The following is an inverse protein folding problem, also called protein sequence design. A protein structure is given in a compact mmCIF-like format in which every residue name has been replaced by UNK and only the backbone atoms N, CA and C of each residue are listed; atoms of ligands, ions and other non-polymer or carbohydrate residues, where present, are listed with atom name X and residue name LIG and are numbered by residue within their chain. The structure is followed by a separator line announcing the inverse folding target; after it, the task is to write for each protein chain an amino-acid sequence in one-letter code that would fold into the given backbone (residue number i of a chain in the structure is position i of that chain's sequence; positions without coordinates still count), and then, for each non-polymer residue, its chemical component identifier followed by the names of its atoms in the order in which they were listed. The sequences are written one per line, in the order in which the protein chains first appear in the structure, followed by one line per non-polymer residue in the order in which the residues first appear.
data_IF_367483197943
#
_entry.id   IF_367483197943
#
_cell.length_a   1.000
_cell.length_b   1.000
_cell.length_c   1.000
_cell.angle_alpha   90.00
_cell.angle_beta   90.00
_cell.angle_gamma   90.00
#
_symmetry.space_group_name_H-M   'P 1'
#
loop_
_entity.id
_entity.type
_entity.pdbx_description
1 polymer ?
#
# COMPACT_ATOMS: atom_id res chain seq x y z
N UNK A 1 -8.09 -10.26 5.79
CA UNK A 1 -7.50 -8.76 5.65
C UNK A 1 -5.97 -8.87 4.75
N UNK A 2 -5.90 -8.33 3.47
CA UNK A 2 -4.60 -8.66 2.89
C UNK A 2 -3.25 -7.74 3.52
N UNK A 3 -2.11 -8.73 3.77
CA UNK A 3 -1.04 -7.54 4.09
C UNK A 3 0.32 -7.63 3.08
N UNK A 4 0.88 -6.83 2.64
CA UNK A 4 1.81 -6.58 1.49
C UNK A 4 2.45 -8.12 2.12
N UNK A 5 3.48 -8.08 1.43
CA UNK A 5 4.80 -9.31 1.54
C UNK A 5 5.62 -8.79 1.01
N UNK A 6 6.82 -9.81 1.26
CA UNK A 6 8.41 -9.15 0.56
C UNK A 6 8.27 -9.20 -1.28
N UNK A 7 7.70 -11.12 -1.15
CA UNK A 7 7.45 -10.57 -2.54
C UNK A 7 6.43 -10.03 -3.38
N UNK A 8 6.08 -9.88 -4.44
CA UNK A 8 4.74 -9.18 -5.42
C UNK A 8 3.79 -10.30 -5.04
N UNK A 9 2.17 -9.82 -4.82
CA UNK A 9 1.04 -10.72 -4.31
C UNK A 9 0.41 -9.76 -5.57
N UNK A 10 0.47 -10.18 -6.73
CA UNK A 10 -0.39 -10.14 -8.13
C UNK A 10 -2.19 -9.54 -7.13
N UNK A 11 -2.39 -8.83 -7.38
CA UNK A 11 -4.12 -8.57 -7.29
C UNK A 11 -4.21 -8.03 -8.60
N UNK A 12 -5.07 -9.54 -9.47
CA UNK A 12 -5.49 -8.94 -10.37
C UNK A 12 -7.59 -8.77 -9.82
N UNK A 13 -8.26 -8.01 -10.60
CA UNK A 13 -9.59 -7.67 -10.35
C UNK A 13 -10.59 -8.49 -9.47
N UNK A 14 -10.51 -9.91 -10.01
CA UNK A 14 -11.35 -10.58 -9.49
C UNK A 14 -10.47 -11.14 -7.90
N UNK A 15 -9.68 -11.02 -7.54
CA UNK A 15 -9.24 -11.29 -5.84
C UNK A 15 -9.29 -9.47 -5.17
N UNK A 16 -8.94 -8.27 -6.09
CA UNK A 16 -9.47 -7.16 -5.26
C UNK A 16 -11.32 -6.69 -5.09
N UNK A 17 -11.98 -7.25 -5.74
CA UNK A 17 -13.11 -7.54 -5.62
C UNK A 17 -13.63 -8.58 -4.39
N UNK A 18 -13.19 -9.90 -4.40
CA UNK A 18 -13.26 -10.97 -3.46
C UNK A 18 -12.84 -10.58 -1.95
N UNK A 19 -11.42 -9.83 -1.89
CA UNK A 19 -11.28 -9.96 -0.73
C UNK A 19 -10.42 -8.61 -0.14
N UNK A 20 -11.38 -7.79 -0.81
CA UNK A 20 -11.39 -6.06 -0.88
C UNK A 20 -12.54 -5.45 0.00
N UNK A 21 -12.65 -5.40 1.40
CA UNK A 21 -13.77 -4.90 2.00
C UNK A 21 -14.62 -3.20 1.03
N UNK A 22 -15.87 -3.49 0.97
CA UNK A 22 -16.45 -2.01 0.31
C UNK A 22 -15.60 -0.73 0.22
N UNK A 23 -15.59 -0.63 2.28
CA UNK A 23 -14.79 0.33 2.65
C UNK A 23 -13.41 0.57 2.68
N UNK A 24 -12.60 -0.25 1.61
CA UNK A 24 -11.23 -0.17 1.70
C UNK A 24 -11.14 -0.19 0.12
N UNK A 25 -12.61 -0.62 -0.77
CA UNK A 25 -12.38 -0.31 -2.23
C UNK A 25 -11.57 1.17 -2.70
N UNK A 26 -11.44 1.70 -3.55
CA UNK A 26 -10.87 3.18 -4.42
C UNK A 26 -12.24 2.85 -4.85
N UNK A 27 -12.39 5.00 -4.29
CA UNK A 27 -13.33 5.68 -4.52
C UNK A 27 -12.96 6.71 -5.85
N UNK A 28 -13.96 6.65 -6.44
CA UNK A 28 -13.21 7.63 -7.49
C UNK A 28 -14.68 8.88 -7.82
N UNK A 29 -14.57 9.90 -8.13
CA UNK A 29 -15.68 10.69 -8.51
C UNK A 29 -14.79 11.56 -9.79
N UNK A 30 -15.13 11.62 -10.69
CA UNK A 30 -14.97 12.13 -12.34
C UNK A 30 -13.43 12.41 -12.46
N UNK A 31 -13.44 11.04 -12.03
CA UNK A 31 -11.59 10.36 -12.78
C UNK A 31 -10.33 10.92 -11.41
N UNK A 32 -11.02 11.65 -10.25
CA UNK A 32 -10.15 12.27 -8.71
C UNK A 32 -10.27 11.26 -8.03
N UNK A 33 -9.40 10.99 -7.21
CA UNK A 33 -9.68 10.25 -6.05
C UNK A 33 -10.36 10.98 -4.90
N UNK A 34 -11.32 10.38 -4.03
CA UNK A 34 -12.12 11.41 -3.61
C UNK A 34 -11.43 11.60 -2.72
N UNK A 35 -11.45 12.82 -1.73
CA UNK A 35 -10.01 13.41 -0.80
C UNK A 35 -10.39 12.82 0.94
N UNK A 36 -11.55 12.24 0.72
CA UNK A 36 -11.79 11.73 2.36
C UNK A 36 -11.80 10.16 2.05
N UNK A 37 -12.05 9.46 2.81
CA UNK A 37 -11.58 7.86 3.26
C UNK A 37 -10.10 7.10 2.66
N UNK A 38 -9.39 8.03 2.76
CA UNK A 38 -7.74 7.43 2.62
C UNK A 38 -7.57 6.89 1.47
N UNK A 39 -8.21 7.18 0.61
CA UNK A 39 -7.97 6.89 -0.75
C UNK A 39 -6.94 6.89 -1.21
N UNK A 40 -5.74 7.40 -1.10
CA UNK A 40 -3.97 7.72 -0.83
C UNK A 40 -3.19 6.75 -0.29
N UNK A 41 -4.26 5.97 0.34
CA UNK A 41 -3.38 5.18 1.77
C UNK A 41 -3.27 3.64 0.32
N UNK A 42 -5.02 3.91 0.27
CA UNK A 42 -5.81 2.58 -0.14
C UNK A 42 -5.05 2.46 -1.66
N UNK A 43 -4.70 3.63 -1.72
CA UNK A 43 -4.00 3.10 -3.29
C UNK A 43 -2.40 2.81 -3.32
N UNK A 44 -1.71 3.46 -2.33
CA UNK A 44 -0.40 2.53 -1.95
C UNK A 44 -0.17 0.99 -1.44
N UNK A 45 -1.11 1.16 -0.83
CA UNK A 45 -1.35 -0.36 -0.30
C UNK A 45 -1.86 -1.27 -1.63
N UNK A 46 -2.47 -1.29 -2.47
CA UNK A 46 -2.98 -1.77 -3.61
C UNK A 46 -1.49 -1.51 -4.51
N UNK A 47 -0.72 -0.61 -4.75
CA UNK A 47 0.91 -0.51 -5.42
C UNK A 47 1.34 -1.80 -4.78
N UNK A 48 1.25 -1.85 -3.12
CA UNK A 48 2.76 -2.44 -2.13
C UNK A 48 2.23 -3.48 -2.66
N UNK A 49 0.69 -4.48 -2.71
CA UNK A 49 0.47 -5.74 -3.00
C UNK A 49 1.23 -6.40 -4.29
N UNK A 50 1.18 -5.29 -5.42
CA UNK A 50 1.54 -6.00 -6.89
C UNK A 50 3.34 -6.08 -6.80
N UNK A 51 3.68 -4.92 -6.10
CA UNK A 51 5.05 -5.06 -6.34
C UNK A 51 5.73 -5.60 -4.66
N UNK A 52 5.61 -5.73 -4.17
CA UNK A 52 5.86 -6.24 -2.93
C UNK A 52 7.32 -5.40 -2.12
N UNK A 53 7.14 -5.55 -1.10
CA UNK A 53 7.95 -4.91 -0.14
C UNK A 53 9.42 -4.95 -0.49
N UNK A 54 10.09 -5.91 -0.78
CA UNK A 54 11.51 -5.86 -1.74
C UNK A 54 11.94 -4.89 -2.38
N UNK A 55 10.35 -4.71 -3.53
CA UNK A 55 10.85 -3.79 -4.55
C UNK A 55 10.26 -2.54 -4.28
N UNK A 56 9.33 -2.48 -3.53
CA UNK A 56 9.36 -0.93 -2.88
C UNK A 56 10.25 -0.13 -2.47
N UNK A 57 10.80 -0.92 -1.17
CA UNK A 57 12.48 -0.72 -0.62
C UNK A 57 13.22 -0.07 -1.82
N UNK A 58 13.91 -1.08 -2.69
CA UNK A 58 14.47 -0.74 -3.78
C UNK A 58 14.93 -0.03 -5.10
N UNK A 59 13.40 1.08 -4.81
CA UNK A 59 13.20 2.11 -5.40
C UNK A 59 13.25 3.07 -4.59
N UNK A 60 13.05 3.01 -3.76
CA UNK A 60 13.31 4.33 -2.49
C UNK A 60 14.70 4.83 -2.98
N UNK A 61 15.13 6.12 -2.92
CA UNK A 61 16.44 7.04 -2.22
C UNK A 61 16.56 6.34 -0.64
N UNK A 62 18.20 6.67 -0.62
CA UNK A 62 18.65 6.12 0.41
C UNK A 62 18.33 7.13 1.54
N UNK A 63 18.30 8.50 1.42
CA UNK A 63 17.98 9.04 2.42
C UNK A 63 16.45 8.64 3.03
N UNK A 64 15.55 8.19 2.34
CA UNK A 64 13.99 7.96 2.43
C UNK A 64 14.49 6.27 3.15
N UNK A 65 15.04 5.91 2.85
CA UNK A 65 15.11 4.04 3.27
C UNK A 65 15.67 4.48 4.72
N UNK A 66 16.42 5.40 4.86
CA UNK A 66 17.04 5.75 6.61
C UNK A 66 16.28 6.61 6.91
N UNK A 67 15.07 7.10 6.77
CA UNK A 67 13.90 7.96 7.53
C UNK A 67 12.93 7.05 7.96
N UNK A 68 12.33 5.96 6.59
CA UNK A 68 11.42 4.53 7.39
C UNK A 68 12.27 3.81 8.21
N UNK A 69 13.66 3.29 8.19
CA UNK A 69 14.08 2.14 9.45
C UNK A 69 13.70 3.00 10.80
N UNK A 70 14.30 4.49 10.88
CA UNK A 70 14.08 5.02 11.79
C UNK A 70 12.50 4.86 12.67
N UNK A 71 11.30 5.26 11.50
CA UNK A 71 9.87 5.53 12.06
C UNK A 71 10.08 4.24 12.23
N UNK A 72 9.88 2.97 12.07
CA UNK A 72 9.63 1.46 11.86
C UNK A 72 10.38 0.96 13.20
N UNK A 73 11.52 1.81 13.46
CA UNK A 73 11.96 1.31 14.99
C UNK A 73 11.89 1.68 15.93
N UNK A 74 10.93 2.86 15.73
CA UNK A 74 10.12 3.28 17.01
C UNK A 74 8.71 2.98 16.88
N UNK A 75 8.05 2.92 16.05
CA UNK A 75 6.70 1.98 16.46
C UNK A 75 7.01 0.32 16.43
N UNK A 76 7.86 0.00 16.41
CA UNK A 76 8.13 -1.58 17.20
C UNK A 76 8.79 -1.51 18.04
N UNK A 77 8.63 -0.39 18.72
CA UNK A 77 9.17 -0.28 20.44
C UNK A 77 8.21 -0.22 20.93
N UNK A 78 6.97 0.45 20.35
CA UNK A 78 5.83 0.75 21.40
C UNK A 78 4.61 -0.67 21.39
#
# INVERSE_FOLDING_TARGET
MLIPKIEAQLINYKIYEEYTPTLNKLEFFQGVFLPFNNERQKMLMLCLFNMGIREFISILPQESKEELLCLLQQDLKE
#
